data_IF_178604011799
#
_entry.id   IF_178604011799
#
_cell.length_a   1.000
_cell.length_b   1.000
_cell.length_c   1.000
_cell.angle_alpha   90.00
_cell.angle_beta   90.00
_cell.angle_gamma   90.00
#
_symmetry.space_group_name_H-M   'P 1'
#
loop_
_entity.id
_entity.type
_entity.pdbx_description
1 polymer ?
#
# COMPACT_ATOMS: atom_id res chain seq x y z
N UNK A 1 -24.82 24.40 1.79
CA UNK A 1 -25.84 23.28 1.33
C UNK A 1 -26.71 22.88 -0.15
N UNK A 2 -26.69 24.07 -0.74
CA UNK A 2 -27.19 24.08 -2.35
C UNK A 2 -26.19 23.44 -3.63
N UNK A 3 -24.56 24.00 -3.27
CA UNK A 3 -23.46 23.53 -3.91
C UNK A 3 -23.26 22.54 -4.12
N UNK A 4 -23.48 21.69 -2.99
CA UNK A 4 -22.71 20.21 -2.11
C UNK A 4 -24.02 18.78 -2.90
N UNK A 5 -24.92 19.52 -2.59
CA UNK A 5 -26.43 18.75 -3.23
C UNK A 5 -25.91 18.61 -4.34
N UNK A 6 -25.69 19.61 -5.37
CA UNK A 6 -25.72 20.05 -7.23
C UNK A 6 -24.46 18.77 -7.30
N UNK A 7 -23.57 18.65 -6.63
CA UNK A 7 -22.09 17.51 -6.66
C UNK A 7 -22.53 16.47 -6.83
N UNK A 8 -23.22 16.29 -5.78
CA UNK A 8 -23.49 14.91 -5.43
C UNK A 8 -24.57 14.09 -6.38
N UNK A 9 -25.44 15.12 -6.48
CA UNK A 9 -26.35 14.73 -7.91
C UNK A 9 -25.21 14.30 -9.55
N UNK A 10 -24.44 15.22 -9.45
CA UNK A 10 -23.44 15.21 -10.68
C UNK A 10 -22.30 14.06 -10.60
N UNK A 11 -22.08 13.43 -9.25
CA UNK A 11 -21.14 12.27 -9.34
C UNK A 11 -21.84 10.96 -9.26
N UNK A 12 -23.02 10.97 -9.47
CA UNK A 12 -24.15 9.70 -9.16
C UNK A 12 -24.66 9.52 -10.56
N UNK A 13 -25.03 10.91 -11.26
CA UNK A 13 -25.17 10.77 -12.60
C UNK A 13 -24.24 10.88 -13.80
N UNK A 14 -22.87 10.71 -13.29
CA UNK A 14 -21.55 10.63 -14.13
C UNK A 14 -21.66 9.13 -13.90
N UNK A 15 -21.63 8.12 -12.66
CA UNK A 15 -21.43 6.93 -12.21
C UNK A 15 -22.87 6.22 -13.22
N UNK A 16 -24.01 6.66 -13.37
CA UNK A 16 -24.99 5.91 -13.36
C UNK A 16 -25.26 6.36 -15.69
N UNK A 17 -23.99 7.23 -16.07
CA UNK A 17 -24.28 7.35 -17.04
C UNK A 17 -23.10 7.12 -18.12
N UNK A 18 -21.74 6.07 -17.31
CA UNK A 18 -20.95 6.43 -17.69
C UNK A 18 -20.37 4.25 -17.70
N UNK A 19 -19.45 3.96 -18.48
CA UNK A 19 -19.18 2.18 -18.22
C UNK A 19 -18.09 2.22 -18.22
N UNK A 20 -17.37 1.57 -17.76
CA UNK A 20 -16.21 1.30 -17.56
C UNK A 20 -16.11 -0.15 -18.42
N UNK A 21 -15.35 0.07 -19.98
CA UNK A 21 -15.19 -1.32 -20.57
C UNK A 21 -13.84 -2.20 -20.60
N UNK A 22 -14.33 -3.55 -20.98
CA UNK A 22 -13.30 -4.27 -20.95
C UNK A 22 -12.03 -4.30 -21.89
N UNK A 23 -10.72 -4.29 -21.09
CA UNK A 23 -9.40 -4.53 -21.63
C UNK A 23 -9.00 -5.01 -22.82
N UNK A 24 -8.59 -5.14 -23.36
CA UNK A 24 -7.44 -6.65 -24.16
C UNK A 24 -6.14 -5.99 -23.98
N UNK A 25 -5.81 -6.62 -22.78
CA UNK A 25 -4.24 -6.25 -22.11
C UNK A 25 -3.04 -6.63 -22.85
N UNK A 26 -2.92 -7.60 -24.13
CA UNK A 26 -2.15 -8.14 -24.98
C UNK A 26 -1.65 -6.98 -26.32
N UNK A 27 -3.04 -5.83 -26.47
CA UNK A 27 -3.10 -5.44 -27.57
C UNK A 27 -2.95 -3.17 -27.06
N UNK A 28 -3.26 -2.99 -25.65
CA UNK A 28 -3.58 -1.69 -25.49
C UNK A 28 -2.47 -1.84 -24.18
N UNK A 29 -1.91 -2.51 -23.29
CA UNK A 29 -1.40 -2.38 -22.37
C UNK A 29 -0.11 -3.42 -22.38
N UNK A 30 1.28 -3.25 -23.26
CA UNK A 30 2.05 -4.01 -23.09
C UNK A 30 2.84 -3.33 -22.42
N UNK A 31 3.15 -4.71 -21.48
CA UNK A 31 3.65 -5.16 -19.95
C UNK A 31 4.92 -4.29 -19.69
N UNK A 32 5.76 -3.76 -20.99
CA UNK A 32 7.19 -3.30 -20.73
C UNK A 32 7.25 -1.35 -21.22
N UNK A 33 5.71 -0.82 -21.41
CA UNK A 33 5.56 0.36 -21.78
C UNK A 33 4.93 1.22 -20.44
N UNK A 34 4.06 1.10 -19.47
CA UNK A 34 3.06 1.70 -18.89
C UNK A 34 3.11 1.00 -17.22
N UNK A 35 2.77 2.15 -16.68
CA UNK A 35 2.37 1.96 -15.08
C UNK A 35 1.07 1.06 -15.05
N UNK A 36 1.10 -0.05 -14.39
CA UNK A 36 -0.52 -0.99 -14.28
C UNK A 36 -0.50 -1.35 -12.86
N UNK A 37 -1.45 -1.28 -12.50
CA UNK A 37 -2.01 -1.82 -11.29
C UNK A 37 -2.68 -2.91 -11.44
N UNK A 38 -2.53 -4.44 -11.19
CA UNK A 38 -3.03 -5.30 -11.33
C UNK A 38 -3.77 -6.25 -9.93
N UNK A 39 -4.47 -6.28 -10.32
CA UNK A 39 -5.21 -7.39 -8.54
C UNK A 39 -5.21 -8.93 -9.39
N UNK A 40 -5.12 -9.89 -7.64
CA UNK A 40 -5.19 -11.17 -8.22
C UNK A 40 -7.03 -11.14 -7.92
N UNK A 41 -7.36 -12.34 -9.00
CA UNK A 41 -8.52 -12.71 -8.73
C UNK A 41 -9.00 -14.27 -8.87
N UNK A 42 -10.40 -14.84 -7.90
CA UNK A 42 -10.70 -16.10 -7.71
C UNK A 42 -11.07 -16.70 -9.28
N UNK A 43 -10.54 -16.96 -9.74
CA UNK A 43 -11.49 -17.56 -10.93
C UNK A 43 -12.57 -18.21 -10.83
N UNK A 44 -12.71 -18.68 -9.98
CA UNK A 44 -13.88 -19.26 -10.00
C UNK A 44 -14.75 -18.27 -9.73
N UNK A 45 -14.94 -17.22 -9.05
CA UNK A 45 -15.79 -16.70 -8.51
C UNK A 45 -15.92 -14.75 -9.14
N UNK A 46 -15.62 -14.20 -10.15
CA UNK A 46 -15.62 -13.17 -10.22
C UNK A 46 -14.79 -12.55 -8.84
N UNK A 47 -14.06 -12.55 -8.01
CA UNK A 47 -14.00 -11.86 -6.71
C UNK A 47 -12.44 -11.60 -7.15
N UNK A 48 -12.23 -10.64 -5.84
CA UNK A 48 -10.40 -10.80 -5.44
C UNK A 48 -10.21 -12.40 -4.56
N UNK A 49 -9.18 -12.98 -5.00
CA UNK A 49 -8.55 -13.73 -3.96
C UNK A 49 -8.21 -13.12 -2.69
N UNK A 50 -8.95 -13.60 -1.34
CA UNK A 50 -8.81 -12.79 -0.70
C UNK A 50 -7.62 -13.46 0.69
N UNK A 51 -6.82 -12.90 1.21
CA UNK A 51 -5.52 -13.72 1.94
C UNK A 51 -6.14 -13.26 3.15
N UNK A 52 -5.62 -14.17 4.07
CA UNK A 52 -5.59 -13.93 5.40
C UNK A 52 -4.40 -14.54 5.92
N UNK A 53 -3.62 -13.37 6.07
CA UNK A 53 -2.06 -13.32 6.39
C UNK A 53 -1.11 -13.41 7.93
N UNK A 54 -2.60 -13.61 8.94
CA UNK A 54 -1.91 -13.32 10.41
C UNK A 54 -1.40 -15.21 10.43
N UNK A 55 -0.14 -14.97 10.91
CA UNK A 55 0.75 -16.27 11.35
C UNK A 55 0.41 -17.19 10.72
N UNK A 56 0.75 -16.41 9.19
CA UNK A 56 1.30 -17.22 7.66
C UNK A 56 2.38 -16.44 7.39
N UNK A 57 3.02 -17.20 6.23
CA UNK A 57 4.35 -17.17 5.02
C UNK A 57 3.19 -16.67 4.16
N UNK A 58 3.77 -15.72 3.44
CA UNK A 58 3.48 -15.17 1.94
C UNK A 58 4.66 -15.45 1.35
N UNK A 59 4.76 -16.12 -0.27
CA UNK A 59 6.40 -16.08 -0.74
C UNK A 59 6.21 -16.00 -2.00
N UNK A 60 6.92 -15.03 -2.88
CA UNK A 60 6.82 -15.29 -4.20
C UNK A 60 8.17 -14.78 -4.86
N UNK A 61 8.23 -14.73 -5.93
CA UNK A 61 9.94 -14.77 -6.68
C UNK A 61 9.40 -13.51 -7.87
N UNK A 62 10.92 -12.95 -7.68
CA UNK A 62 10.63 -11.41 -8.37
C UNK A 62 12.19 -11.21 -8.64
N UNK A 63 11.90 -10.69 -10.28
CA UNK A 63 13.14 -9.77 -11.07
C UNK A 63 13.35 -9.04 -11.46
N UNK A 64 13.87 -7.97 -10.36
CA UNK A 64 13.93 -6.45 -10.76
C UNK A 64 15.17 -6.15 -11.21
N UNK A 65 15.49 -6.67 -11.98
CA UNK A 65 17.05 -6.58 -12.51
C UNK A 65 17.57 -5.19 -13.43
N UNK A 66 16.09 -5.26 -14.06
CA UNK A 66 15.79 -4.48 -15.35
C UNK A 66 15.23 -2.87 -14.90
N UNK A 67 14.68 -2.93 -13.83
CA UNK A 67 14.16 -1.81 -13.16
C UNK A 67 15.28 -1.01 -12.50
N UNK A 68 15.28 0.03 -13.28
CA UNK A 68 16.30 1.30 -12.76
C UNK A 68 15.89 1.84 -11.65
N UNK A 69 16.31 3.02 -11.48
CA UNK A 69 16.16 4.04 -10.00
C UNK A 69 14.54 5.05 -10.89
N UNK A 70 14.44 5.39 -9.78
CA UNK A 70 13.01 6.21 -9.92
C UNK A 70 11.42 5.14 -10.13
N UNK A 71 11.93 4.18 -10.68
CA UNK A 71 11.01 3.30 -10.81
C UNK A 71 10.86 1.89 -9.20
N UNK A 72 9.46 1.82 -9.46
CA UNK A 72 9.09 0.73 -8.10
C UNK A 72 8.14 -0.30 -9.06
N UNK A 73 8.61 -1.46 -8.41
CA UNK A 73 7.76 -2.66 -8.91
C UNK A 73 7.14 -2.70 -7.16
N UNK A 74 6.12 -2.78 -7.31
CA UNK A 74 5.04 -2.66 -5.68
C UNK A 74 4.31 -4.20 -5.92
N UNK A 75 4.23 -4.53 -4.66
CA UNK A 75 3.77 -6.41 -4.45
C UNK A 75 3.07 -5.86 -2.62
N UNK A 76 1.85 -5.76 -2.90
CA UNK A 76 1.28 -5.38 -1.47
C UNK A 76 -0.24 -5.75 -1.62
N UNK A 77 -0.66 -5.71 -0.34
CA UNK A 77 -1.99 -6.12 0.22
C UNK A 77 -2.68 -4.85 1.00
N UNK A 78 -3.94 -4.88 0.41
CA UNK A 78 -4.53 -3.96 0.38
C UNK A 78 -6.37 -4.24 1.13
N UNK A 79 -6.19 -3.32 2.21
CA UNK A 79 -8.06 -4.16 2.79
C UNK A 79 -9.41 -3.82 1.93
N UNK A 80 -9.29 -4.30 0.48
CA UNK A 80 -10.16 -3.56 -0.02
C UNK A 80 -11.95 -4.96 0.05
N UNK A 81 -13.02 -4.77 -0.34
CA UNK A 81 -13.82 -5.60 -0.35
C UNK A 81 -13.44 -6.75 -1.44
N UNK A 82 -13.92 -7.85 -1.36
CA UNK A 82 -13.96 -9.13 -2.47
C UNK A 82 -14.75 -8.61 -3.77
N UNK A 83 -15.75 -7.69 -3.72
CA UNK A 83 -16.19 -7.44 -4.65
C UNK A 83 -15.87 -6.22 -5.96
N UNK A 84 -14.56 -5.56 -5.42
CA UNK A 84 -14.30 -4.27 -6.79
C UNK A 84 -14.31 -3.17 -5.58
N UNK A 85 -14.65 -2.86 -4.44
CA UNK A 85 -14.04 -1.18 -3.89
C UNK A 85 -13.25 -1.33 -3.18
N UNK A 86 -12.15 -0.63 -4.05
CA UNK A 86 -10.88 -0.06 -4.27
C UNK A 86 -10.54 1.26 -3.15
N UNK A 87 -9.49 1.18 -2.18
CA UNK A 87 -9.13 2.24 -1.15
C UNK A 87 -7.44 1.49 -0.90
N UNK A 88 -6.72 2.84 -1.41
CA UNK A 88 -5.32 2.77 -0.86
C UNK A 88 -4.90 3.99 -0.12
N UNK A 89 -4.49 3.89 0.52
CA UNK A 89 -3.63 5.35 1.54
C UNK A 89 -4.68 6.78 1.21
N UNK A 90 -5.69 6.79 1.69
CA UNK A 90 -7.20 7.30 0.82
C UNK A 90 -6.18 8.41 -0.37
N UNK A 91 -6.06 7.57 -1.21
CA UNK A 91 -5.64 8.72 -2.80
C UNK A 91 -6.79 8.73 -3.49
N UNK A 92 -6.44 10.04 -3.74
CA UNK A 92 -7.42 10.87 -4.57
C UNK A 92 -7.83 10.89 -5.94
N UNK A 93 -7.24 10.35 -7.03
CA UNK A 93 -7.06 10.12 -7.95
C UNK A 93 -7.75 8.72 -8.52
N UNK A 94 -7.98 7.86 -7.78
CA UNK A 94 -9.11 6.83 -7.75
C UNK A 94 -10.53 7.79 -8.31
N UNK A 95 -10.67 7.07 -9.31
CA UNK A 95 -11.49 7.99 -10.65
C UNK A 95 -13.14 7.42 -10.08
N UNK A 96 -13.69 6.11 -9.11
CA UNK A 96 -14.90 5.62 -8.97
C UNK A 96 -14.84 5.21 -7.44
N UNK A 97 -15.37 5.73 -6.49
CA UNK A 97 -15.47 5.38 -5.37
C UNK A 97 -16.51 4.55 -4.69
N UNK A 98 -16.96 3.92 -4.16
CA UNK A 98 -18.42 3.41 -3.66
C UNK A 98 -19.47 3.42 -4.74
N UNK A 99 -19.57 3.30 -5.73
CA UNK A 99 -20.28 3.77 -6.80
C UNK A 99 -20.46 5.06 -7.42
N UNK A 100 -19.56 5.76 -6.77
CA UNK A 100 -19.97 7.63 -7.58
C UNK A 100 -18.54 8.11 -8.04
N UNK A 101 -18.57 8.81 -8.98
CA UNK A 101 -17.84 9.08 -10.15
C UNK A 101 -16.50 10.28 -8.97
N UNK A 102 -15.54 10.09 -8.50
CA UNK A 102 -14.79 10.75 -7.93
C UNK A 102 -14.43 11.92 -9.05
N UNK A 103 -14.92 12.73 -9.63
CA UNK A 103 -15.02 13.74 -10.93
C UNK A 103 -13.86 14.75 -10.59
N UNK A 104 -12.94 14.59 -11.07
CA UNK A 104 -11.73 16.06 -10.82
C UNK A 104 -12.14 17.25 -10.91
N UNK A 105 -11.51 17.71 -10.33
CA UNK A 105 -12.07 19.48 -9.89
C UNK A 105 -10.84 20.38 -10.67
N UNK A 106 -9.68 19.96 -10.64
CA UNK A 106 -8.38 20.39 -11.21
C UNK A 106 -7.60 20.43 -12.23
N UNK A 107 -6.82 21.18 -13.03
CA UNK A 107 -6.09 20.94 -14.06
C UNK A 107 -4.91 19.74 -14.40
N UNK A 108 -4.77 19.20 -15.12
CA UNK A 108 -3.61 17.97 -14.80
C UNK A 108 -2.11 18.62 -14.16
N UNK A 109 -1.33 17.92 -13.05
CA UNK A 109 -0.12 18.47 -13.39
C UNK A 109 0.93 18.08 -14.67
N UNK A 110 1.66 19.24 -15.04
CA UNK A 110 2.70 18.89 -15.66
C UNK A 110 2.94 17.87 -15.72
N UNK A 111 3.53 16.99 -14.36
CA UNK A 111 4.20 15.63 -14.93
C UNK A 111 3.51 14.47 -14.40
N UNK A 112 1.95 14.35 -14.25
CA UNK A 112 0.88 13.57 -14.65
C UNK A 112 -0.56 14.15 -15.31
N UNK A 113 -0.10 13.82 -16.88
CA UNK A 113 -1.31 13.99 -17.48
C UNK A 113 -2.71 13.47 -17.31
N UNK A 114 -2.09 12.01 -16.73
CA UNK A 114 -3.35 10.87 -16.92
C UNK A 114 -3.82 10.96 -15.52
N UNK A 115 -3.07 11.55 -14.27
CA UNK A 115 -4.11 11.68 -13.21
C UNK A 115 -4.62 12.61 -12.54
N UNK A 116 -5.37 12.91 -11.85
CA UNK A 116 -6.22 14.29 -11.33
C UNK A 116 -6.47 13.72 -10.02
N UNK A 117 -6.18 14.69 -8.65
CA UNK A 117 -7.62 14.19 -7.51
C UNK A 117 -9.12 14.78 -7.55
N UNK A 118 -9.71 14.05 -7.41
CA UNK A 118 -10.86 14.26 -7.22
C UNK A 118 -11.17 14.42 -6.04
N UNK A 119 -12.80 14.87 -5.16
CA UNK A 119 -13.15 15.48 -4.27
C UNK A 119 -12.76 14.66 -3.28
N UNK A 120 -13.21 13.48 -3.35
CA UNK A 120 -12.67 12.33 -2.13
C UNK A 120 -11.35 11.26 -2.17
N UNK A 121 -10.99 10.79 -0.66
CA UNK A 121 -9.91 9.85 -1.10
C UNK A 121 -10.48 8.59 -0.70
N UNK A 122 -9.97 7.52 -1.21
CA UNK A 122 -10.49 6.14 -1.15
C UNK A 122 -9.65 5.80 -0.08
N UNK A 123 -9.88 5.11 1.00
CA UNK A 123 -9.07 4.87 2.34
C UNK A 123 -9.08 3.41 2.69
N UNK A 124 -8.22 2.60 2.98
CA UNK A 124 -7.85 1.62 3.58
C UNK A 124 -6.58 0.79 4.25
N UNK A 125 -6.41 0.21 4.89
CA UNK A 125 -5.12 -0.60 5.00
C UNK A 125 -4.66 -1.24 4.60
N UNK A 126 -3.35 -0.74 4.12
CA UNK A 126 -2.05 -1.42 3.24
C UNK A 126 -0.71 -2.22 3.93
N UNK A 127 -0.73 -3.17 3.63
CA UNK A 127 0.56 -3.76 4.11
C UNK A 127 1.53 -4.00 2.68
N UNK A 128 2.83 -3.68 2.29
CA UNK A 128 3.80 -3.16 1.21
C UNK A 128 4.73 -4.35 1.48
N UNK A 129 4.67 -5.42 1.02
CA UNK A 129 5.29 -6.18 0.85
C UNK A 129 6.96 -6.26 0.49
N UNK A 130 6.68 -5.45 -0.50
CA UNK A 130 7.58 -5.16 -1.68
C UNK A 130 7.35 -3.77 -2.68
N UNK A 131 8.44 -3.23 -2.06
CA UNK A 131 8.51 -1.68 -3.21
C UNK A 131 10.08 -1.42 -3.15
N UNK A 132 10.23 -2.08 -4.37
CA UNK A 132 11.43 -2.08 -4.98
C UNK A 132 11.95 -1.76 -6.37
N UNK A 133 13.46 -1.28 -6.52
CA UNK A 133 13.77 -1.50 -7.53
C UNK A 133 15.44 -2.17 -7.66
N UNK A 134 15.93 -2.29 -8.63
CA UNK A 134 17.31 -2.88 -8.69
C UNK A 134 18.17 -2.50 -7.71
N UNK A 135 17.98 -1.48 -6.87
CA UNK A 135 18.90 -0.67 -5.78
C UNK A 135 18.31 -0.88 -4.72
N UNK A 136 17.24 -0.67 -4.32
CA UNK A 136 16.60 -0.56 -3.13
C UNK A 136 15.18 -0.97 -3.33
N UNK A 137 15.02 -1.65 -1.34
CA UNK A 137 13.69 -2.47 -1.24
C UNK A 137 13.65 -2.02 -0.33
N UNK A 138 11.45 -1.88 0.24
CA UNK A 138 10.99 -1.68 1.54
C UNK A 138 10.07 -2.37 1.37
N UNK A 139 9.42 -2.84 2.98
CA UNK A 139 8.56 -3.66 3.19
C UNK A 139 7.90 -2.73 4.40
N UNK A 140 6.19 -2.34 4.19
CA UNK A 140 5.78 -1.29 5.10
C UNK A 140 4.70 -1.88 5.38
N UNK A 141 3.98 -1.62 6.36
CA UNK A 141 2.46 -1.79 7.09
C UNK A 141 2.12 -0.01 7.06
N UNK A 142 0.76 -0.31 6.51
CA UNK A 142 0.24 1.10 6.41
C UNK A 142 -1.09 0.63 6.85
N UNK A 143 -1.33 1.28 8.72
CA UNK A 143 -2.50 0.95 9.41
C UNK A 143 -3.39 2.40 8.74
N UNK A 144 -4.75 2.05 9.11
CA UNK A 144 -5.61 2.66 9.33
C UNK A 144 -6.83 2.80 10.54
N UNK A 145 -7.12 3.69 10.99
CA UNK A 145 -8.02 3.98 12.04
C UNK A 145 -9.30 3.20 11.52
N UNK A 146 -9.45 3.42 9.87
CA UNK A 146 -11.02 2.94 9.65
C UNK A 146 -10.95 1.13 9.21
N UNK A 147 -12.13 0.52 9.55
CA UNK A 147 -11.59 -0.74 9.25
C UNK A 147 -12.29 -1.10 8.13
N UNK A 148 -12.76 -0.28 6.84
CA UNK A 148 -12.76 -0.73 5.77
C UNK A 148 -12.86 0.17 4.89
N UNK A 149 -13.04 0.17 3.60
CA UNK A 149 -12.72 1.39 2.63
C UNK A 149 -13.75 2.53 3.56
N UNK A 150 -12.88 3.58 3.64
CA UNK A 150 -13.63 4.94 3.85
C UNK A 150 -13.34 6.30 3.23
N UNK A 151 -14.88 6.97 2.69
CA UNK A 151 -14.22 8.38 2.07
C UNK A 151 -13.75 8.95 3.07
N UNK A 152 -12.85 9.88 2.71
CA UNK A 152 -12.31 10.83 2.75
C UNK A 152 -12.82 12.26 2.16
N UNK A 153 -13.09 13.28 3.18
CA UNK A 153 -13.80 14.47 2.54
C UNK A 153 -12.97 15.84 2.98
N UNK A 154 -12.16 16.25 1.60
CA UNK A 154 -11.58 17.91 1.80
C UNK A 154 -10.17 18.04 1.22
N UNK A 155 -9.89 18.86 1.39
CA UNK A 155 -8.07 19.34 1.29
C UNK A 155 -7.83 18.46 2.12
N UNK A 156 -7.26 17.30 2.17
CA UNK A 156 -6.84 16.28 3.27
C UNK A 156 -4.92 16.73 3.24
N UNK A 157 -4.51 17.35 4.08
CA UNK A 157 -2.87 17.56 4.09
C UNK A 157 -2.87 16.08 4.45
N UNK A 158 -1.09 15.24 4.23
CA UNK A 158 -0.54 14.54 4.18
C UNK A 158 -0.71 13.32 5.28
N UNK A 159 -1.43 14.51 6.87
CA UNK A 159 -1.37 13.81 7.90
C UNK A 159 -2.89 13.75 8.29
N UNK A 160 -3.63 14.25 7.42
CA UNK A 160 -5.13 14.84 8.20
C UNK A 160 -5.96 13.83 7.14
N UNK A 161 -5.71 12.32 7.26
CA UNK A 161 -6.36 11.29 6.68
C UNK A 161 -6.75 10.42 7.95
N UNK A 162 -7.75 9.19 8.03
CA UNK A 162 -7.75 8.23 8.63
C UNK A 162 -6.69 6.97 8.53
N UNK A 163 -5.21 7.29 7.46
CA UNK A 163 -4.59 6.07 7.51
C UNK A 163 -3.07 6.86 7.56
N UNK A 164 -2.35 5.72 8.08
CA UNK A 164 -0.79 6.53 7.99
C UNK A 164 0.05 6.57 6.92
N UNK A 165 0.00 7.44 6.17
CA UNK A 165 1.23 7.85 4.55
C UNK A 165 2.11 7.53 4.53
N UNK A 166 3.22 7.53 5.87
CA UNK A 166 4.28 7.38 6.38
C UNK A 166 4.49 6.15 7.12
N UNK A 167 4.01 5.72 7.78
CA UNK A 167 4.19 4.59 8.30
C UNK A 167 5.53 3.70 8.45
N UNK A 168 5.59 2.48 9.33
CA UNK A 168 6.75 1.40 9.90
C UNK A 168 7.68 1.07 8.90
N UNK A 169 8.02 1.47 8.00
CA UNK A 169 8.88 1.09 6.99
C UNK A 169 10.46 -0.01 7.13
N UNK A 170 10.20 -0.75 6.71
CA UNK A 170 11.96 -0.68 7.18
C UNK A 170 12.76 -1.27 5.64
N UNK A 171 13.58 -0.68 5.08
CA UNK A 171 13.98 -0.68 4.32
C UNK A 171 15.42 -0.85 4.36
N UNK A 172 16.21 -1.89 3.54
CA UNK A 172 17.55 -2.21 4.41
C UNK A 172 18.71 -1.41 4.00
N UNK A 173 18.75 -0.53 2.66
CA UNK A 173 19.57 0.44 2.86
C UNK A 173 19.24 1.72 3.57
N UNK A 174 17.98 2.22 3.82
CA UNK A 174 17.70 3.23 4.72
C UNK A 174 18.16 2.44 6.25
N UNK A 175 18.33 1.15 6.77
CA UNK A 175 18.63 0.56 7.89
C UNK A 175 20.46 -0.03 8.13
N UNK A 176 21.08 0.42 7.18
CA UNK A 176 22.07 0.49 6.65
C UNK A 176 23.09 -0.88 6.48
N UNK A 177 22.79 -1.90 6.69
CA UNK A 177 23.35 -3.05 6.53
C UNK A 177 23.66 -4.77 6.37
N UNK A 178 24.31 -5.65 6.36
CA UNK A 178 24.03 -6.58 5.68
C UNK A 178 23.72 -7.79 7.13
N UNK A 179 22.78 -9.12 6.69
CA UNK A 179 22.02 -9.74 7.35
C UNK A 179 22.82 -10.54 8.57
N UNK A 180 22.17 -10.98 9.58
CA UNK A 180 21.34 -12.58 10.69
C UNK A 180 20.41 -12.12 11.77
N UNK A 181 20.46 -13.53 11.66
CA UNK A 181 19.45 -14.00 12.90
C UNK A 181 18.04 -14.46 12.47
N UNK A 182 17.07 -15.45 13.11
CA UNK A 182 15.67 -15.95 13.12
C UNK A 182 15.58 -15.66 14.75
N UNK A 183 14.13 -15.50 14.38
CA UNK A 183 13.43 -15.54 15.78
C UNK A 183 12.19 -16.23 15.26
N UNK A 184 11.79 -17.37 16.12
CA UNK A 184 10.46 -17.97 16.40
C UNK A 184 9.74 -18.04 16.78
N UNK A 185 8.53 -16.82 16.64
CA UNK A 185 7.34 -16.93 17.57
C UNK A 185 6.14 -17.82 17.49
N UNK A 186 5.58 -17.87 18.48
CA UNK A 186 4.35 -19.04 19.07
C UNK A 186 3.32 -18.70 17.81
N UNK A 187 2.78 -19.78 17.03
CA UNK A 187 1.72 -19.49 16.18
C UNK A 187 0.42 -19.32 16.36
N UNK A 188 -0.12 -18.52 16.69
CA UNK A 188 -1.82 -18.24 16.93
C UNK A 188 -2.54 -17.76 15.63
N UNK A 189 -3.11 -17.91 14.65
CA UNK A 189 -3.67 -17.23 13.47
C UNK A 189 -5.00 -16.37 14.26
N UNK A 190 -5.12 -16.62 15.64
CA UNK A 190 -6.22 -15.59 16.16
C UNK A 190 -5.37 -14.56 17.45
N UNK A 191 -5.26 -13.28 17.28
CA UNK A 191 -4.52 -12.36 17.78
C UNK A 191 -4.27 -11.46 17.20
N UNK A 192 -3.24 -10.72 17.92
CA UNK A 192 -2.83 -9.06 17.52
C UNK A 192 -1.35 -9.59 16.61
N UNK A 193 -1.00 -8.72 15.70
CA UNK A 193 -0.31 -8.69 14.73
C UNK A 193 1.39 -8.34 15.42
N UNK A 194 2.42 -9.01 15.80
CA UNK A 194 3.26 -8.94 16.67
C UNK A 194 4.52 -8.17 16.08
N UNK A 195 4.96 -9.58 15.04
CA UNK A 195 6.00 -9.25 14.07
C UNK A 195 5.84 -9.85 12.96
N UNK A 196 6.57 -9.00 11.73
CA UNK A 196 6.93 -8.96 10.49
C UNK A 196 8.29 -9.17 10.16
N UNK A 197 8.61 -10.56 9.77
CA UNK A 197 9.91 -10.77 9.43
C UNK A 197 9.59 -10.83 7.86
N UNK A 198 11.54 -10.80 7.19
CA UNK A 198 11.62 -10.81 6.11
C UNK A 198 13.02 -12.22 5.75
N UNK A 199 12.69 -12.66 4.86
CA UNK A 199 13.66 -13.59 4.10
C UNK A 199 14.09 -13.27 2.94
N UNK A 200 14.72 -13.79 2.12
CA UNK A 200 15.00 -13.88 0.67
C UNK A 200 16.02 -15.31 0.76
N UNK A 201 15.64 -15.81 -0.36
CA UNK A 201 16.21 -16.72 -0.92
C UNK A 201 16.70 -16.72 -2.22
N UNK A 202 18.29 -16.72 -3.12
CA UNK A 202 18.77 -16.36 -4.16
C UNK A 202 19.89 -17.75 -4.11
N UNK A 203 19.47 -18.26 -5.13
CA UNK A 203 20.72 -19.44 -5.73
C UNK A 203 20.57 -20.23 -4.36
N UNK A 204 19.06 -20.36 -4.19
CA UNK A 204 19.11 -21.98 -3.23
C UNK A 204 19.84 -20.98 -1.94
N UNK A 205 20.27 -20.17 -1.67
CA UNK A 205 20.71 -19.61 -0.72
C UNK A 205 20.08 -18.50 0.40
N UNK A 206 19.66 -19.09 1.57
CA UNK A 206 18.61 -18.17 2.36
C UNK A 206 19.79 -17.06 2.89
N UNK A 207 19.27 -16.02 2.68
CA UNK A 207 19.17 -14.89 3.66
C UNK A 207 18.41 -13.93 4.42
N UNK A 208 18.54 -13.94 5.66
CA UNK A 208 17.64 -13.18 6.49
C UNK A 208 17.64 -11.87 6.53
N UNK A 209 16.93 -10.91 6.96
CA UNK A 209 16.90 -9.42 6.57
C UNK A 209 17.81 -9.25 7.23
N UNK A 210 18.21 -7.92 7.02
CA UNK A 210 19.01 -6.57 7.80
C UNK A 210 19.21 -6.43 9.17
N UNK A 211 20.12 -6.31 9.72
CA UNK A 211 19.57 -5.69 10.97
C UNK A 211 19.96 -3.99 10.96
N UNK A 212 19.36 -3.35 12.10
CA UNK A 212 19.26 -1.48 11.78
C UNK A 212 20.83 -1.78 12.43
N UNK A 213 21.09 -0.46 11.51
CA UNK A 213 22.36 0.09 12.21
C UNK A 213 22.28 1.84 12.82
N UNK A 214 21.54 2.45 12.68
CA UNK A 214 20.88 3.59 13.44
C UNK A 214 21.19 4.30 14.66
N UNK A 215 22.24 5.24 15.00
CA UNK A 215 22.57 5.44 16.10
C UNK A 215 20.98 5.59 17.42
N UNK A 216 21.13 5.46 18.37
CA UNK A 216 19.95 5.06 19.42
C UNK A 216 18.40 4.52 19.15
N UNK A 217 18.71 3.65 17.99
CA UNK A 217 17.79 2.34 17.24
C UNK A 217 18.44 0.99 17.62
N UNK A 218 17.81 0.15 18.65
CA UNK A 218 18.44 -1.07 18.67
C UNK A 218 18.54 -1.75 16.82
N UNK A 219 19.44 -2.89 17.39
CA UNK A 219 19.51 -3.78 16.07
C UNK A 219 18.27 -4.83 15.59
N UNK A 220 17.31 -3.95 15.58
CA UNK A 220 16.13 -4.86 14.92
C UNK A 220 16.13 -5.33 13.58
N UNK A 221 15.45 -6.81 13.04
CA UNK A 221 15.72 -7.18 12.00
C UNK A 221 14.09 -7.37 11.27
N UNK A 222 13.39 -7.02 12.02
CA UNK A 222 11.66 -7.14 11.71
C UNK A 222 10.92 -6.14 12.04
N UNK A 223 9.88 -5.67 11.63
CA UNK A 223 9.03 -4.89 11.97
C UNK A 223 8.01 -5.12 13.20
N UNK A 224 8.29 -4.65 14.56
CA UNK A 224 8.23 -4.88 15.96
C UNK A 224 7.19 -3.29 16.02
N UNK A 225 6.36 -3.49 16.95
CA UNK A 225 5.90 -2.21 18.12
C UNK A 225 7.21 -1.44 18.49
N UNK A 226 7.98 -2.11 19.35
CA UNK A 226 8.90 -1.58 19.45
C UNK A 226 10.03 -0.62 18.50
N UNK A 227 9.99 -1.57 17.67
CA UNK A 227 10.89 -0.77 16.55
C UNK A 227 10.41 0.48 16.10
N UNK A 228 9.03 0.59 15.39
CA UNK A 228 8.27 1.14 14.94
C UNK A 228 8.57 2.23 16.16
N UNK A 229 8.13 2.12 17.31
CA UNK A 229 8.69 3.32 18.23
C UNK A 229 9.92 3.84 18.28
N UNK A 230 10.80 2.96 18.37
CA UNK A 230 12.02 3.57 17.75
C UNK A 230 12.70 4.44 16.77
N UNK A 231 12.22 3.42 15.30
CA UNK A 231 12.56 4.23 14.38
C UNK A 231 12.07 5.76 14.27
N UNK A 232 10.91 5.63 14.55
CA UNK A 232 9.98 7.11 14.82
C UNK A 232 10.34 8.18 15.42
N UNK A 233 11.02 7.75 16.42
CA UNK A 233 11.40 8.71 17.58
C UNK A 233 13.13 9.20 16.99
N UNK A 234 14.03 8.10 16.07
CA UNK A 234 15.18 8.39 15.43
C UNK A 234 15.05 9.12 14.02
N UNK A 235 13.84 9.60 13.78
CA UNK A 235 13.51 10.57 12.34
C UNK A 235 12.39 11.44 12.58
N UNK A 236 12.25 11.65 14.00
CA UNK A 236 10.80 13.08 14.42
C UNK A 236 9.78 12.72 13.27
N UNK A 237 9.48 11.45 14.06
CA UNK A 237 7.83 11.05 13.39
C UNK A 237 7.01 10.43 14.13
N UNK A 238 5.94 10.76 14.63
CA UNK A 238 5.07 9.81 15.55
C UNK A 238 3.65 9.22 14.75
N UNK A 239 3.28 8.79 13.08
CA UNK A 239 1.72 8.85 12.66
C UNK A 239 1.66 7.14 12.75
N UNK A 240 2.66 6.95 12.79
CA UNK A 240 2.51 5.13 12.71
C UNK A 240 1.15 4.33 14.08
N UNK A 241 1.49 5.33 15.03
CA UNK A 241 1.11 4.60 16.08
C UNK A 241 -0.48 5.23 16.26
N UNK A 242 -0.41 6.59 16.03
CA UNK A 242 -1.61 7.51 15.78
C UNK A 242 -2.64 6.92 15.61
N UNK A 243 -2.43 6.12 14.10
CA UNK A 243 -3.63 5.32 13.44
C UNK A 243 -3.89 3.93 13.07
N UNK A 244 -3.24 3.13 14.58
CA UNK A 244 -3.34 1.77 14.88
C UNK A 244 -2.23 0.88 14.97
N UNK A 245 -1.25 1.51 14.71
CA UNK A 245 0.17 0.87 14.70
C UNK A 245 0.01 -0.76 14.20
N UNK A 246 0.39 -1.96 14.46
CA UNK A 246 1.19 -2.92 14.19
C UNK A 246 -0.63 -4.19 14.71
#
# INVERSE_FOLDING_TARGET
MTAQILYSNYTRACAQNCAIEDVNYASTYKREQERQLACVLDGQRHQYEMFKLLNKEFTFNVDVSKLPNSLNAALYFSKMEMDGATGIQCLRDIKLIQNEANVARGNPSDSHLNARAGSWGACCNEMDIWEANSISTAYTPHPCTAPSLTHSTGALGRYDTVCDPDSCDFNSFCMARKASMARASPKSTTGDLKDISHMCVQDGKVSHNSKVNIPGVPAYDSITTEFCNAQKVAFDDDSFKAEGGM
#
